data_IF_074277893566
#
_entry.id   IF_074277893566
#
_cell.length_a   1.000
_cell.length_b   1.000
_cell.length_c   1.000
_cell.angle_alpha   90.00
_cell.angle_beta   90.00
_cell.angle_gamma   90.00
#
_symmetry.space_group_name_H-M   'P 1'
#
loop_
_entity.id
_entity.type
_entity.pdbx_description
1 polymer ?
#
# COMPACT_ATOMS: atom_id res chain seq x y z
N UNK A 1 -3.54 -13.53 -17.73
CA UNK A 1 -4.28 -12.33 -17.18
C UNK A 1 -3.80 -10.71 -18.07
N UNK A 2 -4.95 -10.40 -18.43
CA UNK A 2 -4.31 -8.72 -18.50
C UNK A 2 -3.73 -8.04 -17.92
N UNK A 3 -2.58 -7.32 -18.42
CA UNK A 3 -1.82 -6.45 -17.70
C UNK A 3 -2.88 -5.47 -17.29
N UNK A 4 -2.89 -5.14 -16.41
CA UNK A 4 -3.41 -3.80 -15.49
C UNK A 4 -3.52 -2.79 -15.77
N UNK A 5 -4.10 -2.41 -16.88
CA UNK A 5 -4.09 -0.63 -17.13
C UNK A 5 -4.14 0.56 -16.27
N UNK A 6 -3.79 0.98 -16.08
CA UNK A 6 -4.12 2.58 -15.19
C UNK A 6 -4.27 3.35 -15.79
N UNK A 7 -5.16 4.35 -15.27
CA UNK A 7 -5.76 5.57 -16.00
C UNK A 7 -3.85 6.79 -15.90
N UNK A 8 -3.93 7.22 -17.00
CA UNK A 8 -2.53 8.21 -17.47
C UNK A 8 -2.66 9.27 -16.32
N UNK A 9 -3.56 9.77 -15.69
CA UNK A 9 -3.72 10.53 -14.76
C UNK A 9 -4.54 10.60 -13.77
N UNK A 10 -4.43 9.92 -12.26
CA UNK A 10 -5.30 9.46 -11.29
C UNK A 10 -5.23 10.87 -10.48
N UNK A 11 -7.04 11.09 -10.31
CA UNK A 11 -6.86 12.07 -9.03
C UNK A 11 -7.66 11.79 -7.93
N UNK A 12 -7.65 11.87 -6.88
CA UNK A 12 -7.91 12.17 -5.15
C UNK A 12 -8.64 13.09 -4.46
N UNK A 13 -9.59 13.53 -5.00
CA UNK A 13 -10.66 14.49 -4.23
C UNK A 13 -9.58 15.68 -5.24
N UNK A 14 -9.51 15.94 -6.32
CA UNK A 14 -9.12 16.77 -7.30
C UNK A 14 -7.71 16.86 -7.52
N UNK A 15 -6.73 16.56 -6.51
CA UNK A 15 -5.82 16.64 -5.74
C UNK A 15 -5.02 15.64 -7.22
N UNK A 16 -3.91 15.85 -8.03
CA UNK A 16 -3.34 15.09 -9.09
C UNK A 16 -2.39 13.99 -8.66
N UNK A 17 -2.47 12.52 -8.68
CA UNK A 17 -1.52 11.86 -7.58
C UNK A 17 -0.54 11.56 -8.88
N UNK A 18 0.69 11.73 -8.89
CA UNK A 18 1.73 11.46 -10.24
C UNK A 18 2.36 10.08 -9.41
N UNK A 19 2.42 9.55 -8.27
CA UNK A 19 2.91 8.20 -8.03
C UNK A 19 2.15 6.87 -8.27
N UNK A 20 2.80 5.88 -8.82
CA UNK A 20 2.66 4.93 -9.19
C UNK A 20 3.34 3.85 -8.51
N UNK A 21 3.19 3.59 -6.82
CA UNK A 21 4.29 2.62 -6.04
C UNK A 21 3.76 1.63 -6.48
N UNK A 22 4.72 0.35 -6.83
CA UNK A 22 5.27 -1.23 -6.87
C UNK A 22 5.34 -1.64 -5.77
N UNK A 23 4.80 -2.95 -5.31
CA UNK A 23 5.72 -3.46 -4.29
C UNK A 23 7.02 -3.88 -4.89
N UNK A 24 8.27 -3.93 -4.01
CA UNK A 24 9.56 -4.12 -3.88
C UNK A 24 9.78 -5.35 -4.89
N UNK A 25 11.13 -5.79 -5.46
CA UNK A 25 10.82 -6.71 -6.47
C UNK A 25 11.11 -7.71 -5.12
N UNK A 26 11.28 -7.76 -4.30
CA UNK A 26 11.84 -9.23 -3.13
C UNK A 26 10.26 -9.67 -2.96
N UNK A 27 9.30 -9.14 -2.81
CA UNK A 27 7.71 -9.54 -2.84
C UNK A 27 7.06 -10.28 -4.00
N UNK A 28 8.43 -10.23 -4.84
CA UNK A 28 7.27 -10.58 -6.69
C UNK A 28 6.33 -12.04 -6.24
N UNK A 29 7.70 -12.93 -5.44
CA UNK A 29 7.05 -14.13 -5.47
C UNK A 29 5.54 -14.45 -4.62
N UNK A 30 5.86 -13.94 -3.34
CA UNK A 30 4.45 -13.24 -2.88
C UNK A 30 2.99 -12.99 -3.79
N UNK A 31 3.31 -12.37 -3.96
CA UNK A 31 2.50 -11.71 -5.43
C UNK A 31 2.24 -12.27 -6.39
N UNK A 32 2.81 -13.37 -6.65
CA UNK A 32 2.65 -14.31 -8.12
C UNK A 32 1.72 -15.49 -7.55
N UNK A 33 2.27 -15.97 -6.20
CA UNK A 33 1.38 -17.05 -5.22
C UNK A 33 -0.36 -16.43 -5.07
N UNK A 34 -0.14 -15.58 -4.06
CA UNK A 34 -1.55 -15.11 -4.15
C UNK A 34 -2.86 -14.49 -5.14
N UNK A 35 -1.94 -14.55 -6.53
CA UNK A 35 -2.53 -13.99 -7.45
C UNK A 35 -3.15 -15.64 -8.96
N UNK A 36 -2.25 -16.59 -7.86
CA UNK A 36 -2.52 -17.80 -8.85
C UNK A 36 -4.11 -18.82 -7.84
N UNK A 37 -3.81 -18.02 -6.54
CA UNK A 37 -4.73 -18.88 -5.59
C UNK A 37 -6.31 -18.18 -5.61
N UNK A 38 -7.48 -19.31 -5.89
CA UNK A 38 -8.56 -18.55 -5.03
C UNK A 38 -8.73 -17.84 -4.26
N UNK A 39 -9.55 -16.64 -3.81
CA UNK A 39 -9.75 -16.02 -2.87
C UNK A 39 -9.93 -16.40 -1.33
N UNK A 40 -10.74 -17.27 -1.69
CA UNK A 40 -11.12 -18.50 -0.30
C UNK A 40 -10.25 -19.46 0.02
N UNK A 41 -8.83 -19.78 -0.88
CA UNK A 41 -8.22 -20.63 -0.34
C UNK A 41 -7.07 -20.41 0.93
N UNK A 42 -6.87 -21.26 1.95
CA UNK A 42 -6.50 -21.10 2.91
C UNK A 42 -4.92 -20.39 2.74
N UNK A 43 -3.90 -20.32 1.97
CA UNK A 43 -2.34 -19.71 1.94
C UNK A 43 -2.89 -18.56 0.76
N UNK A 44 -4.04 -17.96 0.66
CA UNK A 44 -4.16 -16.96 0.41
C UNK A 44 -4.78 -15.68 0.89
N UNK A 45 -3.60 -14.38 1.15
CA UNK A 45 -3.88 -13.40 1.93
C UNK A 45 -4.88 -12.52 1.54
N UNK A 46 -5.35 -12.17 -0.13
CA UNK A 46 -5.35 -10.97 -0.57
C UNK A 46 -6.91 -11.43 -0.68
N UNK A 47 -7.04 -9.74 -0.58
CA UNK A 47 -8.87 -9.49 -0.45
C UNK A 47 -9.60 -10.22 -1.51
N UNK A 48 -11.04 -10.19 -1.61
CA UNK A 48 -12.27 -10.41 -2.77
C UNK A 48 -12.21 -8.65 -2.88
N UNK A 49 -13.20 -8.35 -4.03
CA UNK A 49 -13.34 -7.02 -4.14
C UNK A 49 -14.34 -7.02 -3.03
N UNK A 50 -15.61 -7.37 -2.49
CA UNK A 50 -16.33 -7.11 -2.17
C UNK A 50 -15.96 -7.04 -0.24
N UNK A 51 -14.89 -7.98 0.15
CA UNK A 51 -14.20 -7.60 1.14
C UNK A 51 -13.51 -6.17 1.20
N UNK A 52 -12.73 -5.82 0.31
CA UNK A 52 -12.07 -4.33 -0.31
C UNK A 52 -13.00 -3.11 -0.06
N UNK A 53 -14.02 -3.99 -0.05
CA UNK A 53 -15.34 -2.45 -0.07
C UNK A 53 -15.46 -2.39 1.32
N UNK A 54 -15.79 -3.46 1.84
CA UNK A 54 -16.12 -3.09 3.51
C UNK A 54 -15.36 -2.45 4.23
N UNK A 55 -13.52 -2.10 3.81
CA UNK A 55 -12.59 -1.14 4.34
C UNK A 55 -12.81 0.21 3.94
N UNK A 56 -13.49 0.82 3.31
CA UNK A 56 -13.26 1.87 2.03
C UNK A 56 -13.45 2.94 3.77
N UNK A 57 -12.75 3.82 4.23
CA UNK A 57 -12.33 4.60 4.65
C UNK A 57 -13.45 6.24 3.48
N UNK A 58 -14.00 6.55 4.30
CA UNK A 58 -14.93 7.84 3.74
C UNK A 58 -14.97 9.31 4.64
N UNK A 59 -15.05 9.86 4.32
CA UNK A 59 -15.25 11.50 5.03
C UNK A 59 -16.32 12.25 5.53
N UNK A 60 -17.10 11.76 6.57
CA UNK A 60 -18.50 11.85 7.11
C UNK A 60 -18.98 13.76 7.00
N UNK A 61 -19.81 14.08 6.33
CA UNK A 61 -20.90 15.38 6.53
C UNK A 61 -19.65 16.52 7.66
N UNK A 62 -19.50 16.19 8.90
CA UNK A 62 -18.44 16.56 10.06
C UNK A 62 -17.16 16.86 9.62
N UNK A 63 -16.72 15.94 8.99
CA UNK A 63 -15.27 16.20 8.61
C UNK A 63 -14.33 15.10 9.24
N UNK A 64 -15.18 13.93 9.89
CA UNK A 64 -14.57 12.98 10.12
C UNK A 64 -14.14 11.60 9.46
N UNK A 65 -12.87 10.76 9.41
CA UNK A 65 -13.06 9.71 8.79
C UNK A 65 -13.76 8.41 8.97
N UNK A 66 -14.85 7.71 8.62
CA UNK A 66 -15.22 7.09 9.33
C UNK A 66 -15.43 5.88 7.70
N UNK A 67 -15.50 4.82 9.00
CA UNK A 67 -15.42 3.61 8.24
C UNK A 67 -16.85 3.15 7.51
N UNK A 68 -16.94 1.80 6.48
CA UNK A 68 -18.60 1.37 5.63
C UNK A 68 -19.68 1.42 6.32
N UNK A 69 -19.34 1.27 7.95
CA UNK A 69 -20.56 1.63 8.97
C UNK A 69 -21.02 2.52 9.69
N UNK A 70 -20.38 3.71 9.11
CA UNK A 70 -20.69 5.07 9.63
C UNK A 70 -19.98 5.61 10.85
N UNK A 71 -18.82 4.71 11.62
CA UNK A 71 -18.48 4.48 12.84
C UNK A 71 -16.99 5.43 12.19
N UNK A 72 -16.58 6.58 13.41
CA UNK A 72 -15.52 6.88 13.26
C UNK A 72 -13.87 6.18 13.98
N UNK A 73 -12.94 6.43 12.91
CA UNK A 73 -11.98 5.74 13.35
C UNK A 73 -11.10 6.00 14.23
N UNK A 74 -10.55 5.72 15.23
CA UNK A 74 -9.68 6.24 16.10
C UNK A 74 -9.27 5.17 16.53
N UNK A 75 -7.58 5.35 17.03
CA UNK A 75 -5.97 4.36 16.66
C UNK A 75 -5.01 4.60 15.69
N UNK A 76 -4.58 3.49 15.59
CA UNK A 76 -4.05 2.76 14.60
C UNK A 76 -3.98 2.46 13.17
N UNK A 77 -3.77 2.39 11.96
CA UNK A 77 -4.59 1.69 10.92
C UNK A 77 -3.65 1.92 9.74
N UNK A 78 -3.24 0.55 8.71
CA UNK A 78 -2.15 0.60 8.08
C UNK A 78 -3.34 0.82 6.89
N UNK A 79 -3.04 1.63 6.14
CA UNK A 79 -3.98 2.59 4.93
C UNK A 79 -3.36 1.69 3.60
N UNK A 80 -3.81 1.85 2.33
CA UNK A 80 -3.62 1.88 1.40
C UNK A 80 -4.41 3.26 0.62
N UNK A 81 -3.78 3.71 -0.41
CA UNK A 81 -4.69 4.44 -1.48
C UNK A 81 -4.52 3.83 -2.71
N UNK A 82 -5.76 3.03 -3.23
CA UNK A 82 -5.93 2.89 -4.87
C UNK A 82 -5.44 3.32 -6.17
N UNK A 83 -4.97 2.53 -6.91
CA UNK A 83 -4.39 3.30 -8.03
C UNK A 83 -5.13 2.81 -9.32
N UNK A 84 -7.32 2.73 -8.98
CA UNK A 84 -7.98 2.37 -9.87
C UNK A 84 -8.42 3.98 -10.30
N UNK A 85 -9.37 4.14 -11.24
CA UNK A 85 -9.72 5.40 -11.85
C UNK A 85 -10.61 6.13 -11.06
N UNK A 86 -11.26 5.80 -9.81
CA UNK A 86 -12.04 6.11 -8.87
C UNK A 86 -10.62 5.32 -7.50
N UNK A 87 -10.03 6.22 -6.51
CA UNK A 87 -9.13 5.94 -5.85
C UNK A 87 -9.62 5.74 -4.71
N UNK A 88 -9.68 4.44 -4.35
CA UNK A 88 -10.20 4.16 -2.51
C UNK A 88 -9.26 4.31 -1.58
N UNK A 89 -9.66 5.27 -0.47
CA UNK A 89 -8.28 4.72 0.76
C UNK A 89 -8.94 3.92 1.78
N UNK A 90 -8.37 2.67 1.82
CA UNK A 90 -8.65 1.56 2.77
C UNK A 90 -7.68 1.57 3.57
N UNK A 91 -8.26 1.19 4.84
CA UNK A 91 -8.03 1.18 6.61
C UNK A 91 -8.04 0.26 6.70
N UNK A 92 -7.52 -0.72 7.67
CA UNK A 92 -7.70 -1.44 8.69
C UNK A 92 -6.21 -1.76 9.64
N UNK A 93 -6.54 -1.67 11.13
CA UNK A 93 -5.71 -2.09 11.86
C UNK A 93 -4.89 -3.09 11.77
N UNK A 94 -5.01 -4.44 11.97
CA UNK A 94 -3.53 -5.52 11.33
C UNK A 94 -3.41 -5.60 9.82
N UNK A 95 -4.21 -5.63 8.98
CA UNK A 95 -3.88 -5.97 7.87
C UNK A 95 -2.54 -5.33 6.94
N UNK A 96 -1.82 -6.38 6.54
CA UNK A 96 -0.77 -5.77 6.04
C UNK A 96 -1.10 -4.81 4.24
N UNK A 97 -0.47 -3.73 3.83
CA UNK A 97 -0.46 -2.57 2.79
C UNK A 97 -0.77 -3.81 1.78
N UNK A 98 -0.08 -4.94 1.18
CA UNK A 98 -0.01 -6.00 0.17
C UNK A 98 -1.09 -6.75 -0.06
N UNK A 99 -1.57 -7.13 1.38
CA UNK A 99 -3.28 -7.72 1.54
C UNK A 99 -3.97 -7.07 1.27
N UNK A 100 -4.32 -5.38 1.98
CA UNK A 100 -5.29 -4.36 1.27
C UNK A 100 -5.31 -4.32 -0.50
N UNK A 101 -3.78 -3.99 -0.89
CA UNK A 101 -4.32 -3.59 -2.68
C UNK A 101 -3.93 -4.88 -2.82
N UNK A 102 -4.17 -5.92 -2.51
CA UNK A 102 -4.05 -7.26 -3.83
C UNK A 102 -2.90 -7.51 -4.28
N UNK A 103 -1.69 -6.54 -4.07
CA UNK A 103 -0.81 -6.62 -4.44
C UNK A 103 -0.36 -5.79 -5.85
N UNK A 104 -1.43 -4.63 -5.98
CA UNK A 104 -1.71 -4.06 -6.91
C UNK A 104 -0.49 -2.67 -7.11
N UNK A 105 -0.88 -1.89 -7.73
CA UNK A 105 0.14 -0.73 -7.36
C UNK A 105 -1.01 0.22 -6.80
N UNK A 106 -0.23 1.26 -5.90
CA UNK A 106 -1.01 1.93 -4.95
C UNK A 106 -0.48 3.53 -5.09
N UNK A 107 -1.32 4.59 -4.69
CA UNK A 107 -0.73 5.97 -4.98
C UNK A 107 0.19 6.31 -3.83
N UNK A 108 -0.68 5.71 -3.00
CA UNK A 108 0.12 5.80 -1.43
C UNK A 108 -0.11 4.53 -0.39
N UNK A 109 0.60 4.62 0.22
CA UNK A 109 0.42 3.32 1.82
C UNK A 109 1.57 3.88 2.83
N UNK A 110 0.86 3.47 4.18
CA UNK A 110 1.79 3.63 5.45
C UNK A 110 0.82 3.39 6.26
N UNK A 111 0.75 4.18 7.39
CA UNK A 111 -0.06 3.86 8.44
C UNK A 111 -0.78 5.50 8.70
N UNK A 112 -2.08 5.61 9.24
CA UNK A 112 -3.00 6.34 9.69
C UNK A 112 -2.96 6.31 11.17
N UNK A 113 -3.11 7.62 11.73
CA UNK A 113 -3.24 7.39 13.49
C UNK A 113 -4.47 8.44 13.70
N UNK A 114 -5.68 7.78 13.88
CA UNK A 114 -6.82 8.83 14.38
C UNK A 114 -6.70 8.51 16.01
N UNK A 115 -7.22 10.30 16.48
CA UNK A 115 -7.26 10.67 17.60
C UNK A 115 -9.35 10.92 18.00
N UNK A 116 -10.18 10.36 18.34
CA UNK A 116 -11.38 10.51 18.11
C UNK A 116 -12.19 11.34 16.81
N UNK A 117 -11.84 10.40 15.97
CA UNK A 117 -12.39 10.35 14.50
C UNK A 117 -11.88 11.58 13.88
N UNK A 118 -10.43 12.06 14.46
CA UNK A 118 -9.60 13.29 13.61
C UNK A 118 -8.21 12.53 13.25
N UNK A 119 -7.78 12.78 11.85
CA UNK A 119 -6.34 12.47 10.99
C UNK A 119 -5.52 13.16 12.20
N UNK A 120 -4.52 12.77 12.89
CA UNK A 120 -3.46 13.25 13.69
C UNK A 120 -1.99 12.93 13.07
N UNK A 121 -2.01 12.06 12.09
CA UNK A 121 -0.67 11.44 11.73
C UNK A 121 -0.61 10.61 10.95
N UNK A 122 0.29 10.73 9.92
CA UNK A 122 0.87 9.69 8.68
C UNK A 122 2.12 9.69 8.38
N UNK A 123 2.31 8.25 8.70
CA UNK A 123 3.27 7.56 7.85
C UNK A 123 3.71 6.95 6.95
N UNK A 124 4.91 7.08 6.42
CA UNK A 124 5.17 5.99 4.95
C UNK A 124 5.71 4.71 5.39
N UNK A 125 5.26 4.27 6.61
CA UNK A 125 5.76 2.91 7.61
C UNK A 125 5.18 1.27 6.83
N UNK A 126 5.54 1.58 5.20
CA UNK A 126 4.66 0.14 4.66
C UNK A 126 5.81 -0.91 4.17
N UNK A 127 5.84 -2.32 4.71
CA UNK A 127 7.33 -2.72 4.64
C UNK A 127 7.29 -3.19 3.05
N UNK A 128 6.30 -3.57 1.86
CA UNK A 128 5.75 -4.46 0.99
C UNK A 128 6.20 -2.92 0.03
N UNK A 129 5.89 -2.09 -0.08
CA UNK A 129 5.39 -0.51 -1.00
C UNK A 129 6.63 0.29 -0.99
N UNK A 130 7.24 0.13 0.93
CA UNK A 130 7.62 1.82 1.09
C UNK A 130 7.78 2.75 0.14
N UNK A 131 7.26 3.17 -0.21
CA UNK A 131 7.00 4.86 -0.39
C UNK A 131 8.12 5.57 -0.33
N UNK A 132 8.52 6.79 -1.06
CA UNK A 132 9.17 7.61 -0.46
C UNK A 132 9.11 9.10 -0.25
N UNK A 133 9.41 9.88 0.39
CA UNK A 133 8.66 10.89 1.00
C UNK A 133 7.66 12.03 -0.19
N UNK A 134 8.57 11.67 -1.24
CA UNK A 134 8.17 12.99 -2.84
C UNK A 134 6.70 11.98 -3.26
N UNK A 135 7.15 10.96 -3.11
CA UNK A 135 5.87 9.86 -3.41
C UNK A 135 4.57 10.26 -2.46
N UNK A 136 4.76 10.31 -0.99
CA UNK A 136 3.60 10.80 -0.36
C UNK A 136 3.28 12.05 -0.46
N UNK A 137 4.07 13.00 -0.74
CA UNK A 137 3.67 14.48 -0.35
C UNK A 137 2.47 14.91 -1.19
N UNK A 138 1.86 14.74 -2.30
CA UNK A 138 0.55 15.19 -2.75
C UNK A 138 -0.77 14.29 -1.87
N UNK A 139 -0.38 13.03 -1.93
CA UNK A 139 -1.32 12.65 -0.76
C UNK A 139 -1.38 12.85 0.82
N UNK A 140 0.05 13.53 1.30
CA UNK A 140 -0.27 14.10 2.82
C UNK A 140 -0.69 15.59 2.53
N UNK A 141 -0.44 16.49 1.56
CA UNK A 141 -1.29 17.77 1.16
C UNK A 141 -2.63 17.25 1.30
N UNK A 142 -3.01 16.52 0.70
CA UNK A 142 -5.15 15.77 0.15
C UNK A 142 -5.48 15.87 1.81
N UNK A 143 -4.91 15.09 2.34
CA UNK A 143 -5.19 14.44 3.71
C UNK A 143 -5.04 15.83 4.56
N UNK A 144 -4.44 16.62 4.77
CA UNK A 144 -4.23 17.81 5.45
C UNK A 144 -5.33 18.56 5.12
N UNK A 145 -5.85 18.99 4.15
CA UNK A 145 -6.95 19.38 3.32
C UNK A 145 -8.21 18.89 3.67
N UNK A 146 -8.47 17.59 3.77
CA UNK A 146 -9.47 16.85 3.45
C UNK A 146 -10.04 16.56 5.54
N UNK A 147 -8.82 16.68 6.64
CA UNK A 147 -9.14 16.78 7.44
C UNK A 147 -8.97 17.88 8.33
N UNK A 148 -9.58 18.77 7.33
CA UNK A 148 -9.77 20.38 8.05
C UNK A 148 -8.67 20.97 8.97
N UNK A 149 -7.29 20.51 8.25
CA UNK A 149 -6.23 21.11 9.07
C UNK A 149 -5.48 20.30 10.44
N UNK A 150 -6.38 19.38 10.47
CA UNK A 150 -5.96 18.44 11.96
C UNK A 150 -4.72 17.34 11.83
N UNK A 151 -4.51 17.15 10.79
CA UNK A 151 -2.81 16.24 10.16
C UNK A 151 -2.14 16.96 10.69
N UNK A 152 -1.25 16.95 12.04
CA UNK A 152 0.08 17.46 12.45
C UNK A 152 0.55 16.94 11.86
N UNK A 153 1.15 15.50 11.72
CA UNK A 153 2.83 15.40 11.66
C UNK A 153 2.64 14.21 10.43
N UNK A 154 3.78 13.80 9.69
CA UNK A 154 4.29 13.34 9.00
C UNK A 154 5.87 12.61 9.38
N UNK A 155 5.81 10.99 9.54
CA UNK A 155 6.65 10.29 10.18
C UNK A 155 7.51 9.44 8.95
N UNK A 156 8.25 9.97 8.35
CA UNK A 156 9.33 9.34 7.54
C UNK A 156 9.87 7.98 7.94
N UNK A 157 10.18 6.35 7.46
CA UNK A 157 10.89 5.90 7.47
C UNK A 157 11.77 5.11 6.23
N UNK A 158 12.03 6.46 5.74
CA UNK A 158 12.85 6.46 4.69
C UNK A 158 14.91 6.75 5.30
N UNK A 159 14.86 7.12 6.39
CA UNK A 159 15.89 7.09 7.11
C UNK A 159 16.18 5.69 8.51
N UNK A 160 17.06 5.96 8.96
CA UNK A 160 17.59 5.14 10.18
C UNK A 160 18.32 6.32 11.21
N UNK A 161 17.53 6.77 12.57
CA UNK A 161 16.42 6.93 12.69
C UNK A 161 15.18 7.72 11.81
N UNK A 162 13.93 7.42 12.11
CA UNK A 162 13.01 7.77 11.82
C UNK A 162 13.25 9.58 11.51
N UNK A 163 12.27 10.21 10.71
CA UNK A 163 11.89 11.80 10.96
C UNK A 163 10.81 12.12 11.03
N UNK A 164 10.64 13.14 11.56
CA UNK A 164 8.88 13.54 11.67
C UNK A 164 8.58 14.71 11.05
N UNK A 165 8.14 15.57 10.48
CA UNK A 165 7.54 16.74 9.82
C UNK A 165 6.31 17.32 9.98
N UNK A 166 6.66 18.58 10.10
CA UNK A 166 5.44 19.18 10.07
C UNK A 166 4.33 19.39 9.18
N UNK A 167 3.23 18.73 8.94
CA UNK A 167 2.00 18.83 7.88
C UNK A 167 2.07 20.07 7.19
N UNK A 168 1.58 20.97 8.28
CA UNK A 168 1.44 22.53 7.63
C UNK A 168 2.82 23.12 7.03
N UNK A 169 3.94 22.79 7.08
CA UNK A 169 5.12 23.34 6.77
C UNK A 169 5.26 22.71 5.55
N UNK A 170 4.59 20.87 4.75
CA UNK A 170 4.77 20.62 3.82
C UNK A 170 3.87 20.77 3.49
N UNK A 171 2.82 21.63 3.72
CA UNK A 171 1.91 21.70 2.64
C UNK A 171 2.13 22.90 2.00
N UNK A 172 3.20 24.21 2.42
CA UNK A 172 3.42 25.04 2.10
C UNK A 172 4.44 24.60 0.49
N UNK A 173 5.59 24.02 0.80
CA UNK A 173 6.37 23.25 -0.08
C UNK A 173 5.97 22.30 -1.44
N UNK A 174 6.45 22.34 -2.56
CA UNK A 174 6.24 21.61 -3.57
C UNK A 174 7.30 20.44 -3.71
N UNK A 175 8.26 20.66 -3.21
CA UNK A 175 9.33 20.02 -3.29
C UNK A 175 9.86 18.91 -1.73
N UNK A 176 10.22 17.61 -1.50
CA UNK A 176 10.03 17.37 -0.51
C UNK A 176 11.57 17.38 0.19
N UNK A 177 12.53 17.80 -1.13
CA UNK A 177 14.01 18.33 -0.45
C UNK A 177 13.85 19.73 0.67
N UNK A 178 12.88 20.50 0.15
CA UNK A 178 13.41 21.65 0.94
C UNK A 178 12.13 22.10 2.62
N UNK A 179 12.02 19.73 2.56
CA UNK A 179 11.56 20.05 4.40
C UNK A 179 12.46 19.81 5.31
N UNK A 180 12.44 20.62 6.39
CA UNK A 180 13.09 20.33 7.24
C UNK A 180 12.76 19.30 8.28
N UNK A 181 13.22 18.43 9.17
CA UNK A 181 12.86 17.57 9.92
C UNK A 181 13.02 17.87 11.38
N UNK A 182 11.73 17.67 12.14
CA UNK A 182 11.69 18.03 13.67
C UNK A 182 13.15 17.89 14.43
N UNK A 183 13.34 18.86 15.28
CA UNK A 183 15.00 18.13 16.04
C UNK A 183 14.59 17.61 17.59
N UNK A 184 15.65 16.93 17.68
CA UNK A 184 15.31 16.18 19.05
C UNK A 184 14.16 16.87 20.19
N UNK A 185 14.58 18.36 20.28
CA UNK A 185 13.86 19.39 21.26
C UNK A 185 12.98 20.27 20.70
N UNK A 186 12.54 19.85 19.22
CA UNK A 186 11.10 20.16 19.55
C UNK A 186 10.05 19.04 19.08
N UNK A 187 8.85 20.01 19.21
CA UNK A 187 7.89 19.05 18.89
C UNK A 187 6.52 19.84 18.15
N UNK A 188 5.69 19.13 17.70
CA UNK A 188 4.52 20.06 16.94
C UNK A 188 3.22 19.88 18.35
N UNK A 189 2.81 21.43 18.31
CA UNK A 189 1.83 21.82 19.16
C UNK A 189 0.41 21.23 19.00
N UNK A 190 -0.41 20.50 19.33
CA UNK A 190 -1.58 19.66 19.31
C UNK A 190 -2.53 20.40 18.42
N UNK A 191 -2.93 21.51 18.60
CA UNK A 191 -4.05 22.75 18.29
C UNK A 191 -3.08 23.45 17.16
N UNK A 192 -2.04 24.00 17.54
CA UNK A 192 -1.83 24.85 16.12
C UNK A 192 -1.15 23.96 15.01
N UNK A 193 -0.98 23.14 15.09
CA UNK A 193 -0.03 22.48 13.88
C UNK A 193 1.65 22.90 13.58
N UNK A 194 2.15 23.59 14.65
CA UNK A 194 3.09 24.39 14.54
C UNK A 194 4.11 23.96 15.36
N UNK A 195 5.37 23.86 15.10
CA UNK A 195 6.74 23.77 15.83
C UNK A 195 6.90 24.36 16.84
N UNK A 196 7.05 23.99 18.17
CA UNK A 196 7.25 24.41 19.56
C UNK A 196 8.52 23.86 20.16
N UNK A 197 9.25 24.40 20.85
CA UNK A 197 10.50 23.98 21.63
C UNK A 197 10.31 22.95 22.89
N UNK A 198 10.67 22.66 23.31
CA UNK A 198 10.47 21.40 24.57
C UNK A 198 11.30 21.94 25.26
N UNK A 199 11.09 22.34 26.66
CA UNK A 199 12.11 22.83 28.06
C UNK A 199 12.62 20.97 28.27
N UNK A 200 13.56 20.94 28.37
CA UNK A 200 14.85 19.99 29.19
C UNK A 200 13.65 19.55 30.07
N UNK A 201 12.89 19.77 30.91
CA UNK A 201 12.19 19.24 31.83
C UNK A 201 11.10 17.64 31.91
N UNK A 202 10.58 18.06 30.17
CA UNK A 202 9.31 17.07 29.74
C UNK A 202 9.82 16.05 28.47
N UNK A 203 11.25 15.69 28.93
CA UNK A 203 12.08 14.72 27.63
C UNK A 203 11.82 13.38 28.65
N UNK A 204 10.05 12.72 27.71
CA UNK A 204 9.68 11.04 27.88
C UNK A 204 10.72 10.51 26.94
N UNK A 205 11.04 9.19 27.81
CA UNK A 205 11.85 8.44 26.67
C UNK A 205 11.45 7.76 25.31
N UNK A 206 12.29 8.27 24.36
CA UNK A 206 11.69 7.50 22.42
C UNK A 206 12.22 6.36 22.45
N UNK A 207 12.39 5.24 23.27
CA UNK A 207 13.03 4.44 23.14
C UNK A 207 12.02 3.22 22.94
N UNK A 208 11.29 3.32 22.06
CA UNK A 208 10.61 2.01 21.32
C UNK A 208 10.15 1.74 19.48
N UNK A 209 11.49 2.72 18.99
CA UNK A 209 11.23 2.23 17.64
C UNK A 209 11.62 1.20 17.18
N UNK A 210 12.65 0.50 17.31
CA UNK A 210 12.94 -0.42 16.52
C UNK A 210 11.78 -1.67 16.39
N UNK A 211 10.41 -1.76 17.65
CA UNK A 211 10.08 -2.92 17.15
C UNK A 211 8.70 -2.92 16.52
N UNK A 212 8.20 -1.97 16.29
CA UNK A 212 7.13 -1.23 15.32
C UNK A 212 7.43 -0.93 13.77
N UNK A 213 8.70 -1.46 13.56
CA UNK A 213 9.23 -0.48 12.25
C UNK A 213 9.22 -1.81 11.39
N UNK A 214 8.18 -1.43 9.72
CA UNK A 214 8.12 -2.40 9.09
C UNK A 214 8.69 -2.20 7.64
N UNK A 215 9.10 -0.79 7.18
CA UNK A 215 9.69 -0.28 6.08
C UNK A 215 11.04 -1.02 6.04
N UNK A 216 11.16 -1.46 5.38
CA UNK A 216 12.64 -2.66 4.69
C UNK A 216 13.20 -3.33 5.25
N UNK A 217 12.12 -3.99 6.41
CA UNK A 217 11.85 -5.65 6.39
C UNK A 217 11.72 -6.50 5.29
N UNK A 218 12.82 -7.47 4.82
CA UNK A 218 12.53 -8.80 4.26
C UNK A 218 11.32 -10.08 4.52
N UNK A 219 11.19 -11.02 3.53
CA UNK A 219 10.26 -11.73 3.77
C UNK A 219 11.14 -12.49 4.31
N UNK A 220 10.65 -13.46 5.46
CA UNK A 220 11.35 -14.77 5.94
C UNK A 220 11.79 -16.11 4.65
N UNK A 221 12.80 -16.54 4.94
CA UNK A 221 12.98 -18.12 3.61
C UNK A 221 11.92 -19.13 4.30
N UNK A 222 11.32 -19.41 4.79
CA UNK A 222 10.30 -20.22 4.92
C UNK A 222 9.05 -19.85 4.26
N UNK A 223 8.65 -18.31 4.44
CA UNK A 223 7.65 -18.00 3.66
C UNK A 223 8.10 -17.74 2.16
N UNK A 224 9.13 -17.71 1.78
CA UNK A 224 9.24 -17.25 0.70
C UNK A 224 9.82 -18.87 0.02
N UNK A 225 9.86 -19.61 0.36
CA UNK A 225 9.93 -21.47 -0.01
C UNK A 225 8.48 -21.64 -0.20
N UNK A 226 7.64 -21.22 0.61
CA UNK A 226 6.04 -21.79 0.34
C UNK A 226 5.59 -21.05 -0.74
N UNK A 227 6.21 -19.95 -1.07
CA UNK A 227 5.58 -18.95 -2.12
C UNK A 227 5.95 -19.55 -3.23
N UNK A 228 6.82 -20.25 -3.39
CA UNK A 228 7.32 -20.78 -5.09
C UNK A 228 7.22 -22.01 -4.93
N UNK A 229 6.62 -22.77 -3.92
CA UNK A 229 6.28 -24.24 -4.10
C UNK A 229 4.59 -24.25 -4.59
N UNK A 230 3.51 -23.03 -4.30
CA UNK A 230 2.54 -22.61 -5.05
C UNK A 230 2.62 -22.15 -6.73
N UNK A 231 3.83 -21.61 -6.54
CA UNK A 231 3.97 -20.62 -7.54
C UNK A 231 4.06 -22.10 -9.17
N UNK A 232 5.21 -23.13 -8.49
CA UNK A 232 5.61 -24.50 -9.24
C UNK A 232 4.04 -25.68 -9.37
N UNK A 233 3.69 -25.49 -8.34
CA UNK A 233 2.28 -26.38 -8.57
C UNK A 233 1.45 -25.63 -9.29
N UNK A 234 1.23 -24.62 -9.26
CA UNK A 234 0.13 -23.51 -10.29
C UNK A 234 0.51 -23.65 -12.01
N UNK A 235 1.86 -23.83 -12.15
CA UNK A 235 2.47 -24.01 -13.29
C UNK A 235 2.01 -25.01 -13.80
N UNK A 236 2.31 -26.01 -13.53
CA UNK A 236 2.27 -27.61 -13.68
C UNK A 236 0.74 -27.43 -14.17
N UNK A 237 -0.31 -27.31 -12.99
CA UNK A 237 -1.88 -27.24 -14.00
C UNK A 237 -1.79 -26.47 -15.43
N UNK A 238 -1.05 -25.60 -15.91
CA UNK A 238 -0.73 -25.15 -16.84
C UNK A 238 -0.44 -25.37 -17.72
N UNK A 239 0.26 -26.50 -17.92
CA UNK A 239 1.11 -27.11 -19.36
C UNK A 239 0.12 -27.65 -19.98
N UNK A 240 0.03 -27.18 -21.35
CA UNK A 240 -0.67 -27.89 -22.31
C UNK A 240 0.00 -29.52 -22.17
N UNK A 241 -1.06 -30.83 -22.30
CA UNK A 241 -0.60 -32.26 -22.84
C UNK A 241 -0.51 -31.81 -23.71
N UNK A 242 1.03 -31.92 -24.42
CA UNK A 242 1.44 -32.07 -26.04
C UNK A 242 1.29 -33.75 -25.78
N UNK A 243 0.25 -34.05 -25.98
CA UNK A 243 -0.39 -35.52 -25.93
C UNK A 243 -0.06 -35.33 -27.73
N UNK A 244 1.02 -36.74 -27.71
CA UNK A 244 1.99 -37.24 -28.67
C UNK A 244 0.51 -37.20 -29.78
N UNK A 245 0.61 -36.54 -30.98
CA UNK A 245 0.28 -36.46 -32.06
C UNK A 245 1.23 -37.77 -32.46
N UNK A 246 0.56 -39.08 -32.58
CA UNK A 246 0.80 -40.44 -33.48
C UNK A 246 0.75 -40.66 -34.64
N UNK A 247 1.90 -40.24 -35.58
CA UNK A 247 1.77 -40.01 -37.13
C UNK A 247 1.57 -41.48 -37.70
N UNK A 248 0.38 -42.21 -37.55
CA UNK A 248 -0.08 -43.12 -38.12
C UNK A 248 0.10 -42.69 -40.06
N UNK A 249 0.97 -43.18 -40.23
CA UNK A 249 1.53 -43.18 -41.44
C UNK A 249 0.69 -44.37 -42.23
N UNK A 250 -0.49 -44.69 -42.87
CA UNK A 250 -1.41 -45.84 -43.74
C UNK A 250 -1.25 -44.98 -44.93
N UNK A 251 0.03 -45.64 -45.22
CA UNK A 251 -0.26 -45.46 -46.96
C UNK A 251 -1.12 -46.39 -47.52
N UNK A 252 -2.36 -45.85 -48.17
CA UNK A 252 -3.59 -46.77 -48.74
C UNK A 252 -2.95 -46.50 -50.15
N UNK A 253 -3.06 -47.39 -51.00
CA UNK A 253 -2.92 -47.70 -52.47
C UNK A 253 -4.55 -46.98 -53.37
N UNK A 254 -4.18 -46.35 -54.61
CA UNK A 254 -4.41 -46.48 -55.65
C UNK A 254 -4.35 -46.29 -56.62
N UNK A 255 -3.92 -47.21 -57.46
CA UNK A 255 -3.98 -47.07 -59.00
C UNK A 255 -4.52 -45.88 -59.63
N UNK A 256 -4.45 -45.20 -60.85
CA UNK A 256 -4.82 -44.94 -62.31
C UNK A 256 -3.80 -45.58 -62.86
N UNK A 257 -4.23 -46.24 -64.19
CA UNK A 257 -3.24 -46.63 -65.28
C UNK A 257 -4.08 -45.63 -66.59
N UNK A 258 -2.98 -45.30 -67.33
CA UNK A 258 -3.35 -44.90 -68.57
C UNK A 258 -1.78 -44.83 -69.23
N UNK A 259 -1.20 -44.82 -70.20
CA UNK A 259 -1.42 -45.59 -70.84
C UNK A 259 -0.25 -46.43 -71.57
#
# INVERSE_FOLDING_TARGET
MPKNTYPEAIFFHGQKMDARISMKKEFKKERQAMRLLPFDHPDNSYLSKEKQEKLITTLSEDGFFVNPDDEFLDGEYNFVLTCEESPQLLCHPDLHHSTLANGKKVLASGTLFFKSGTLKVVTNNSGHYRPTDEEMLPFIKKLYELSGGTLNAYTSYCTSPTRTYSVTELFEIDDFSKATPLKENETIDAVTSKRTSISNYDILNQDEEASTRRFGRKLSPVLNNKYQDIIEKGAAFFKPNLGSCSTDTERNVFSIGSN
#
